data_IF_037762106890
#
_entry.id   IF_037762106890
#
_cell.length_a   1.000
_cell.length_b   1.000
_cell.length_c   1.000
_cell.angle_alpha   90.00
_cell.angle_beta   90.00
_cell.angle_gamma   90.00
#
_symmetry.space_group_name_H-M   'P 1'
#
loop_
_entity.id
_entity.type
_entity.pdbx_description
1 polymer ?
#
# COMPACT_ATOMS: atom_id res chain seq x y z
N UNK A 1 3.79 -21.12 -24.74
CA UNK A 1 3.31 -20.18 -23.50
C UNK A 1 3.00 -18.81 -24.13
N UNK A 2 1.71 -18.76 -23.96
CA UNK A 2 0.81 -17.63 -24.58
C UNK A 2 1.59 -15.79 -23.57
N UNK A 3 1.69 -15.37 -24.89
CA UNK A 3 2.34 -14.30 -24.25
C UNK A 3 1.21 -13.32 -23.87
N UNK A 4 1.09 -13.43 -22.57
CA UNK A 4 0.07 -12.98 -21.52
C UNK A 4 0.68 -10.85 -21.60
N UNK A 5 0.22 -10.14 -22.01
CA UNK A 5 0.41 -8.96 -22.38
C UNK A 5 0.83 -8.59 -20.91
N UNK A 6 2.14 -7.97 -20.41
CA UNK A 6 2.15 -7.84 -19.27
C UNK A 6 1.17 -6.31 -18.49
N UNK A 7 1.53 -5.40 -19.90
CA UNK A 7 0.61 -3.99 -19.43
C UNK A 7 -0.43 -4.21 -20.34
N UNK A 8 -1.70 -3.77 -19.39
CA UNK A 8 -2.64 -2.64 -20.83
C UNK A 8 -1.97 -1.98 -21.82
N UNK A 9 -2.49 -1.68 -22.76
CA UNK A 9 -2.59 -0.85 -24.22
C UNK A 9 -1.66 0.22 -23.56
N UNK A 10 -2.57 1.06 -22.66
CA UNK A 10 -2.28 2.31 -22.25
C UNK A 10 -0.77 2.40 -21.23
N UNK A 11 -0.77 1.53 -20.41
CA UNK A 11 0.30 1.66 -19.87
C UNK A 11 1.22 1.09 -20.19
N UNK A 12 1.23 0.14 -21.46
CA UNK A 12 2.66 -0.25 -22.28
C UNK A 12 3.49 1.41 -23.21
N UNK A 13 2.14 1.60 -23.87
CA UNK A 13 2.63 3.18 -24.96
C UNK A 13 3.06 3.98 -23.73
N UNK A 14 2.76 4.00 -22.61
CA UNK A 14 3.25 5.35 -21.19
C UNK A 14 4.91 4.78 -20.92
N UNK A 15 5.63 3.64 -21.45
CA UNK A 15 6.91 3.16 -21.01
C UNK A 15 7.79 4.28 -22.29
N UNK A 16 7.37 4.47 -23.20
CA UNK A 16 7.96 5.55 -23.96
C UNK A 16 8.30 6.43 -23.92
N UNK A 17 7.47 7.14 -23.01
CA UNK A 17 7.55 8.49 -22.97
C UNK A 17 8.66 8.97 -22.33
N UNK A 18 9.32 7.95 -21.96
CA UNK A 18 10.90 8.37 -20.62
C UNK A 18 12.13 8.69 -21.67
N UNK A 19 12.13 9.59 -21.51
CA UNK A 19 13.05 10.44 -22.25
C UNK A 19 14.86 10.10 -21.57
N UNK A 20 14.91 9.44 -20.71
CA UNK A 20 15.72 8.85 -19.85
C UNK A 20 16.89 10.69 -18.74
N UNK A 21 15.84 10.88 -18.62
CA UNK A 21 16.44 12.94 -18.45
C UNK A 21 17.42 12.11 -16.40
N UNK A 22 16.62 11.24 -16.16
CA UNK A 22 17.32 10.82 -15.10
C UNK A 22 16.82 12.01 -13.22
N UNK A 23 15.56 12.89 -13.96
CA UNK A 23 15.25 13.63 -12.67
C UNK A 23 14.62 12.79 -12.02
N UNK A 24 14.00 11.74 -11.84
CA UNK A 24 13.26 10.90 -11.07
C UNK A 24 13.55 9.96 -10.07
N UNK A 25 15.79 9.76 -10.28
CA UNK A 25 16.66 9.11 -9.19
C UNK A 25 16.64 10.72 -8.56
N UNK A 26 16.55 11.91 -8.17
CA UNK A 26 17.01 12.70 -7.37
C UNK A 26 15.47 12.77 -6.49
N UNK A 27 14.65 12.69 -6.60
CA UNK A 27 13.58 12.41 -6.24
C UNK A 27 12.84 10.69 -5.26
N UNK A 28 13.75 9.76 -5.98
CA UNK A 28 13.46 8.53 -5.34
C UNK A 28 14.18 8.27 -4.05
N UNK A 29 13.46 8.13 -2.54
CA UNK A 29 14.03 7.86 -1.53
C UNK A 29 15.29 6.32 -1.31
N UNK A 30 14.55 5.51 -2.07
CA UNK A 30 15.31 4.21 -2.13
C UNK A 30 17.04 4.70 -2.70
N UNK A 31 16.28 5.02 -3.77
CA UNK A 31 18.01 5.58 -4.14
C UNK A 31 19.04 5.71 -3.60
N UNK A 32 18.56 7.37 -3.16
CA UNK A 32 19.31 7.59 -2.04
C UNK A 32 19.91 6.87 -1.32
N UNK A 33 19.33 5.95 0.03
CA UNK A 33 19.65 5.34 0.53
C UNK A 33 21.06 4.29 -0.03
N UNK A 34 20.65 2.76 -1.43
CA UNK A 34 21.27 2.71 -1.64
C UNK A 34 22.26 2.29 -3.25
N UNK A 35 22.17 3.74 -3.95
CA UNK A 35 22.91 4.31 -4.53
C UNK A 35 23.16 3.27 -5.97
N UNK A 36 22.48 2.22 -6.17
CA UNK A 36 22.62 1.50 -6.99
C UNK A 36 20.85 1.57 -8.18
N UNK A 37 21.66 1.39 -9.38
CA UNK A 37 21.50 2.04 -10.63
C UNK A 37 19.72 1.24 -10.61
N UNK A 38 20.12 -0.13 -10.72
CA UNK A 38 18.83 -0.97 -10.96
C UNK A 38 17.73 -0.43 -9.74
N UNK A 39 17.80 -0.37 -8.61
CA UNK A 39 16.99 0.66 -7.56
C UNK A 39 16.45 2.06 -7.94
N UNK A 40 16.71 2.49 -9.34
CA UNK A 40 16.61 4.06 -9.34
C UNK A 40 14.92 3.71 -10.11
N UNK A 41 13.95 4.81 -10.60
CA UNK A 41 13.03 4.69 -11.28
C UNK A 41 13.33 4.64 -12.58
N UNK A 42 14.06 5.14 -13.04
CA UNK A 42 14.06 5.19 -14.65
C UNK A 42 14.92 3.81 -14.88
N UNK A 43 15.80 3.06 -14.23
CA UNK A 43 15.89 1.89 -14.22
C UNK A 43 15.07 1.03 -14.34
N UNK A 44 14.17 1.09 -13.21
CA UNK A 44 12.86 0.32 -13.49
C UNK A 44 11.86 0.53 -14.75
N UNK A 45 11.75 1.72 -15.01
CA UNK A 45 11.07 1.75 -16.53
C UNK A 45 11.90 1.17 -17.31
N UNK A 46 13.25 1.05 -17.98
CA UNK A 46 13.84 0.35 -18.62
C UNK A 46 13.71 -0.91 -18.77
N UNK A 47 13.74 -1.74 -17.40
CA UNK A 47 13.58 -2.95 -16.96
C UNK A 47 12.26 -3.47 -17.11
N UNK A 48 11.21 -2.27 -17.07
CA UNK A 48 9.40 -2.90 -17.42
C UNK A 48 9.59 -3.01 -18.83
N UNK A 49 9.87 -2.25 -19.60
CA UNK A 49 9.93 -2.18 -21.12
C UNK A 49 10.94 -3.24 -21.51
N UNK A 50 12.09 -3.47 -21.09
CA UNK A 50 12.72 -4.97 -21.72
C UNK A 50 11.57 -6.20 -21.57
N UNK A 51 11.19 -5.91 -20.08
CA UNK A 51 10.05 -7.17 -19.80
C UNK A 51 9.14 -7.23 -20.65
N UNK A 52 8.23 -5.89 -21.42
CA UNK A 52 7.59 -5.73 -21.94
C UNK A 52 7.72 -6.50 -23.80
N UNK A 53 8.92 -5.88 -24.17
CA UNK A 53 9.13 -6.00 -25.51
C UNK A 53 9.72 -8.23 -25.57
N UNK A 54 9.87 -8.73 -24.48
CA UNK A 54 10.42 -9.61 -24.32
C UNK A 54 11.93 -10.25 -24.65
N UNK A 55 12.60 -8.70 -24.47
CA UNK A 55 14.17 -8.95 -24.66
C UNK A 55 14.74 -9.21 -22.88
N UNK A 56 13.87 -9.30 -22.19
CA UNK A 56 14.46 -9.24 -20.68
C UNK A 56 13.53 -10.30 -20.39
N UNK A 57 13.53 -11.60 -19.72
CA UNK A 57 13.05 -12.53 -18.84
C UNK A 57 13.01 -12.31 -16.99
N UNK A 58 11.84 -12.12 -16.87
CA UNK A 58 11.36 -11.59 -15.24
C UNK A 58 12.36 -12.74 -14.20
N UNK A 59 13.57 -12.42 -14.55
CA UNK A 59 14.29 -13.32 -13.55
C UNK A 59 13.94 -12.99 -11.98
N UNK A 60 14.46 -13.70 -10.99
CA UNK A 60 14.80 -13.81 -9.28
C UNK A 60 15.01 -12.09 -8.83
N UNK A 61 15.95 -11.95 -9.85
CA UNK A 61 16.93 -10.34 -9.69
C UNK A 61 16.19 -9.22 -9.77
N UNK A 62 15.66 -9.62 -11.35
CA UNK A 62 14.76 -8.84 -12.01
C UNK A 62 13.45 -8.56 -10.66
N UNK A 63 12.99 -9.82 -10.19
CA UNK A 63 11.56 -9.45 -9.18
C UNK A 63 12.27 -8.73 -8.26
N UNK A 64 13.17 -8.71 -7.64
CA UNK A 64 13.73 -8.32 -6.35
C UNK A 64 14.12 -6.98 -6.60
N UNK A 65 14.84 -6.51 -7.61
CA UNK A 65 14.68 -4.70 -7.82
C UNK A 65 13.23 -3.75 -7.61
N UNK A 66 12.00 -5.51 -8.17
CA UNK A 66 10.78 -4.51 -7.67
C UNK A 66 10.34 -4.73 -7.02
N UNK A 67 11.04 -5.29 -6.15
CA UNK A 67 10.22 -6.09 -4.66
C UNK A 67 10.85 -5.44 -3.72
N UNK A 68 12.15 -5.08 -3.62
CA UNK A 68 13.38 -4.79 -2.48
C UNK A 68 13.33 -3.82 -2.45
N UNK A 69 13.56 -3.13 -4.01
CA UNK A 69 14.09 -1.50 -4.18
C UNK A 69 13.13 -0.89 -4.44
N UNK A 70 11.78 -0.87 -4.41
CA UNK A 70 10.64 -0.16 -4.61
C UNK A 70 9.22 0.17 -3.61
N UNK A 71 9.39 0.99 -3.22
CA UNK A 71 8.43 1.91 -1.80
C UNK A 71 6.52 1.48 -2.63
N UNK A 72 6.83 1.92 -4.07
CA UNK A 72 5.40 2.57 -4.75
C UNK A 72 4.84 3.81 -4.33
N UNK A 73 6.09 4.89 -3.75
CA UNK A 73 5.63 5.83 -3.11
C UNK A 73 4.59 7.01 -3.97
N UNK A 74 5.04 6.95 -5.42
CA UNK A 74 4.39 7.62 -6.27
C UNK A 74 5.63 8.87 -6.99
N UNK A 75 6.47 9.08 -5.47
CA UNK A 75 7.74 10.46 -6.29
C UNK A 75 7.81 10.24 -7.29
N UNK A 76 8.33 9.23 -7.93
CA UNK A 76 9.05 9.26 -9.20
C UNK A 76 8.08 10.06 -9.95
N UNK A 77 6.37 9.55 -10.16
CA UNK A 77 5.33 9.80 -10.98
C UNK A 77 5.19 11.09 -10.93
N UNK A 78 5.05 11.76 -9.80
CA UNK A 78 4.86 13.46 -9.44
C UNK A 78 6.21 13.86 -9.69
N UNK A 79 7.31 13.81 -10.43
CA UNK A 79 7.95 14.79 -10.64
C UNK A 79 8.62 14.13 -12.15
N UNK A 80 7.66 13.26 -13.13
CA UNK A 80 8.36 12.80 -14.06
C UNK A 80 7.68 13.65 -15.29
N UNK A 81 8.85 14.67 -15.71
CA UNK A 81 7.90 15.97 -16.62
C UNK A 81 7.65 15.35 -17.81
N UNK A 82 8.02 14.07 -18.46
CA UNK A 82 7.15 13.52 -19.22
C UNK A 82 6.29 12.61 -19.26
N UNK A 83 6.02 12.65 -18.03
CA UNK A 83 4.12 11.52 -17.50
C UNK A 83 4.27 10.37 -17.45
N UNK A 84 5.61 9.71 -17.25
CA UNK A 84 5.50 8.64 -17.29
C UNK A 84 5.37 7.74 -15.73
N UNK A 85 4.22 6.92 -15.71
CA UNK A 85 3.29 6.60 -14.31
C UNK A 85 4.07 5.57 -14.46
N UNK A 86 5.18 5.83 -13.56
CA UNK A 86 5.65 4.80 -12.80
C UNK A 86 5.63 3.62 -11.59
N UNK A 87 4.66 4.02 -11.38
CA UNK A 87 3.79 3.33 -9.74
C UNK A 87 2.67 1.95 -10.67
N UNK A 88 1.91 2.23 -11.78
CA UNK A 88 1.42 1.48 -12.58
C UNK A 88 2.28 0.42 -13.13
N UNK A 89 3.44 0.84 -14.17
CA UNK A 89 4.38 -0.33 -14.26
C UNK A 89 5.03 -1.26 -13.63
N UNK A 90 5.83 -0.79 -12.28
CA UNK A 90 5.90 -1.14 -11.36
C UNK A 90 5.30 -2.14 -10.54
N UNK A 91 3.74 -2.00 -10.64
CA UNK A 91 2.59 -2.80 -10.07
C UNK A 91 2.62 -3.60 -10.61
N UNK A 92 2.35 -3.27 -12.25
CA UNK A 92 2.31 -4.68 -12.80
C UNK A 92 3.47 -5.86 -13.28
N UNK A 93 4.71 -5.43 -13.13
CA UNK A 93 5.94 -6.56 -12.91
C UNK A 93 5.39 -6.97 -11.37
N UNK A 94 4.89 -6.42 -10.48
CA UNK A 94 4.73 -7.12 -9.32
C UNK A 94 4.12 -8.41 -9.05
N UNK A 95 3.04 -7.60 -9.80
CA UNK A 95 2.01 -8.56 -10.47
C UNK A 95 2.42 -9.70 -11.44
N UNK A 96 3.33 -9.74 -12.35
CA UNK A 96 3.55 -10.52 -13.34
C UNK A 96 4.68 -11.69 -12.64
N UNK A 97 5.57 -11.04 -11.50
CA UNK A 97 6.29 -11.92 -10.29
C UNK A 97 5.03 -12.59 -9.78
N UNK A 98 4.60 -12.15 -9.31
CA UNK A 98 3.38 -13.11 -8.18
C UNK A 98 2.71 -14.38 -9.22
N UNK A 99 2.29 -13.96 -10.70
CA UNK A 99 1.88 -14.83 -11.61
C UNK A 99 3.29 -16.39 -11.66
N UNK A 100 4.34 -15.49 -12.06
CA UNK A 100 5.23 -16.70 -12.07
C UNK A 100 5.71 -17.28 -11.06
N UNK A 101 5.96 -17.05 -9.79
CA UNK A 101 6.77 -17.28 -8.91
C UNK A 101 5.67 -17.59 -7.75
N UNK A 102 4.50 -17.38 -8.12
CA UNK A 102 3.33 -17.43 -6.81
C UNK A 102 4.02 -16.21 -5.37
N UNK A 103 3.13 -16.70 -4.85
CA UNK A 103 3.17 -16.39 -3.15
C UNK A 103 3.18 -17.36 -2.37
N UNK A 104 4.67 -17.29 -1.24
CA UNK A 104 4.25 -18.14 -0.33
C UNK A 104 3.23 -18.38 0.64
N UNK A 105 3.33 -19.69 1.36
CA UNK A 105 1.51 -19.98 2.18
C UNK A 105 1.64 -18.94 3.31
N UNK A 106 3.10 -18.70 3.83
CA UNK A 106 2.96 -17.57 4.92
C UNK A 106 2.09 -16.12 4.32
N UNK A 107 3.35 -15.69 3.20
CA UNK A 107 2.41 -14.26 2.92
C UNK A 107 0.65 -14.59 2.74
N UNK A 108 0.21 -15.64 1.63
CA UNK A 108 -0.96 -15.81 1.42
C UNK A 108 -1.48 -15.98 2.81
N UNK A 109 -1.74 -16.42 4.01
CA UNK A 109 -2.36 -16.85 4.99
C UNK A 109 -1.99 -15.27 5.70
N UNK A 110 -1.47 -13.98 5.35
CA UNK A 110 -1.39 -13.36 5.72
C UNK A 110 -2.50 -12.28 5.22
N UNK A 111 -1.98 -12.16 3.85
CA UNK A 111 -3.21 -11.45 3.21
C UNK A 111 -4.54 -11.63 2.81
N UNK A 112 -4.98 -13.16 3.50
CA UNK A 112 -6.46 -13.15 3.33
C UNK A 112 -6.80 -12.78 4.64
N UNK A 113 -6.30 -12.65 6.04
CA UNK A 113 -6.14 -12.53 7.10
C UNK A 113 -6.65 -10.72 7.26
N UNK A 114 -5.53 -10.09 6.42
CA UNK A 114 -5.77 -8.58 6.13
C UNK A 114 -6.94 -8.24 5.48
N UNK A 115 -7.11 -9.10 4.63
CA UNK A 115 -8.14 -9.09 3.60
C UNK A 115 -9.83 -9.18 4.00
N UNK A 116 -9.63 -10.11 5.19
CA UNK A 116 -11.39 -10.14 5.92
C UNK A 116 -11.29 -9.46 7.35
N UNK A 117 -12.80 -8.31 7.40
CA UNK A 117 -12.73 -7.79 7.95
C UNK A 117 -12.74 -8.37 9.68
N UNK A 118 -13.81 -9.46 9.97
CA UNK A 118 -13.95 -10.66 10.19
C UNK A 118 -12.26 -11.07 11.04
N UNK A 119 -11.98 -11.38 10.37
CA UNK A 119 -10.44 -12.36 10.60
C UNK A 119 -9.43 -11.32 11.40
N UNK A 120 -9.40 -9.96 11.07
CA UNK A 120 -8.77 -8.71 11.22
C UNK A 120 -9.37 -8.31 12.71
N UNK A 121 -10.83 -8.08 12.91
CA UNK A 121 -11.45 -7.44 14.10
C UNK A 121 -11.19 -8.60 15.44
N UNK A 122 -11.19 -9.83 15.00
CA UNK A 122 -10.49 -11.40 16.02
C UNK A 122 -9.53 -10.85 16.19
N UNK A 123 -8.65 -11.04 15.33
CA UNK A 123 -6.82 -10.59 15.38
C UNK A 123 -6.51 -9.71 16.26
N UNK A 124 -7.20 -8.41 15.75
CA UNK A 124 -6.74 -7.29 16.31
C UNK A 124 -7.24 -7.55 18.12
N UNK A 125 -8.85 -8.06 18.51
CA UNK A 125 -9.06 -7.94 20.21
C UNK A 125 -8.42 -9.16 20.40
N UNK A 126 -8.01 -9.96 19.92
CA UNK A 126 -6.95 -11.06 20.42
C UNK A 126 -5.76 -10.33 21.06
N UNK A 127 -5.07 -9.56 19.79
CA UNK A 127 -3.83 -9.44 19.99
C UNK A 127 -3.80 -8.07 20.86
N UNK A 128 -4.64 -7.22 21.13
CA UNK A 128 -4.58 -6.25 22.52
C UNK A 128 -4.79 -7.24 23.33
N UNK A 129 -5.89 -8.10 24.13
CA UNK A 129 -5.83 -8.97 25.08
C UNK A 129 -4.00 -9.94 25.44
N UNK A 130 -3.74 -10.50 24.72
CA UNK A 130 -2.67 -10.92 24.61
C UNK A 130 -1.36 -10.16 25.31
N UNK A 131 -1.30 -8.55 24.53
CA UNK A 131 -0.38 -7.57 24.48
C UNK A 131 -0.67 -6.97 26.23
N UNK A 132 -2.56 -7.27 26.43
CA UNK A 132 -2.07 -6.66 27.69
C UNK A 132 -1.86 -7.76 29.20
N UNK A 133 -2.38 -9.00 28.78
CA UNK A 133 -1.24 -10.28 29.83
C UNK A 133 -0.99 -10.81 29.56
N UNK A 134 -0.25 -10.35 28.60
CA UNK A 134 1.48 -11.16 29.05
C UNK A 134 2.26 -10.31 27.88
N UNK A 135 2.25 -9.29 27.50
CA UNK A 135 3.24 -8.00 27.27
C UNK A 135 3.52 -7.18 28.18
N UNK A 136 4.32 -5.93 27.57
CA UNK A 136 5.32 -5.78 28.17
C UNK A 136 6.53 -4.73 27.93
N UNK A 137 7.51 -3.82 27.73
CA UNK A 137 8.31 -3.17 27.21
C UNK A 137 9.20 -4.58 27.05
N UNK A 138 10.01 -5.31 28.38
CA UNK A 138 10.73 -6.01 28.19
C UNK A 138 10.47 -7.60 27.18
N UNK A 139 9.24 -7.92 27.52
CA UNK A 139 8.83 -8.90 26.13
C UNK A 139 8.65 -8.58 25.18
N UNK A 140 8.20 -7.62 24.76
CA UNK A 140 8.06 -7.19 23.49
C UNK A 140 8.93 -6.74 22.93
N UNK A 141 10.35 -6.17 23.32
CA UNK A 141 11.50 -5.95 22.84
C UNK A 141 12.24 -7.20 22.37
N UNK A 142 11.95 -8.05 22.47
CA UNK A 142 12.47 -9.37 22.41
C UNK A 142 11.63 -10.19 21.15
N UNK A 143 10.41 -9.41 20.89
CA UNK A 143 9.66 -10.41 20.61
C UNK A 143 9.50 -9.28 18.75
N UNK A 144 9.59 -10.32 17.35
CA UNK A 144 9.70 -9.41 15.94
C UNK A 144 8.75 -10.27 15.24
N UNK A 145 7.55 -9.39 14.84
CA UNK A 145 6.72 -9.50 14.04
C UNK A 145 7.08 -9.56 12.81
N UNK A 146 7.83 -10.89 11.77
CA UNK A 146 8.86 -10.19 10.64
C UNK A 146 9.45 -9.53 11.09
N UNK A 147 10.07 -8.19 9.97
CA UNK A 147 10.87 -7.34 10.17
C UNK A 147 11.04 -6.67 11.23
N UNK A 148 9.81 -6.27 11.85
CA UNK A 148 9.79 -5.28 12.68
C UNK A 148 9.38 -5.86 13.98
N UNK A 149 10.11 -5.09 15.03
CA UNK A 149 9.85 -4.91 16.88
C UNK A 149 8.68 -4.90 17.17
N UNK A 150 8.02 -5.65 18.41
CA UNK A 150 6.50 -6.05 18.62
C UNK A 150 6.42 -4.52 19.25
N UNK A 151 7.19 -3.68 20.18
CA UNK A 151 7.07 -3.00 20.34
C UNK A 151 7.06 -1.61 19.56
N UNK A 152 7.14 -1.78 18.59
CA UNK A 152 6.84 -0.19 17.81
C UNK A 152 6.10 -0.74 16.75
N UNK A 153 5.14 -1.62 17.02
CA UNK A 153 3.45 -1.70 16.47
C UNK A 153 2.61 -1.15 17.72
N UNK A 154 2.14 -0.14 17.21
CA UNK A 154 0.57 0.67 18.13
C UNK A 154 0.03 0.01 18.80
N UNK A 155 -0.60 -0.12 19.20
CA UNK A 155 -1.63 -0.42 20.43
C UNK A 155 -3.33 -0.58 19.02
N UNK A 156 -4.02 -1.58 19.40
CA UNK A 156 -5.37 -1.71 18.44
C UNK A 156 -6.13 -0.99 19.03
N UNK A 157 -6.95 -0.48 18.18
CA UNK A 157 -8.09 0.11 19.28
C UNK A 157 -9.61 -0.93 19.97
N UNK A 158 -9.96 -0.89 20.76
CA UNK A 158 -10.74 -1.60 21.38
C UNK A 158 -11.99 -1.86 20.05
N UNK A 159 -12.34 -1.12 19.32
CA UNK A 159 -13.29 -1.65 18.22
C UNK A 159 -13.04 -0.76 17.12
N UNK A 160 -12.99 -1.62 16.03
CA UNK A 160 -12.91 -1.13 14.70
C UNK A 160 -13.18 0.96 14.61
N UNK A 161 -12.36 1.78 13.58
CA UNK A 161 -13.34 3.10 13.71
C UNK A 161 -14.62 3.27 13.39
N UNK A 162 -14.73 2.26 11.68
CA UNK A 162 -15.95 2.24 11.50
C UNK A 162 -16.98 1.51 12.17
N UNK A 163 -16.91 0.92 13.22
CA UNK A 163 -17.70 0.27 14.38
C UNK A 163 -18.32 1.58 15.30
N UNK A 164 -17.58 2.70 15.53
CA UNK A 164 -17.29 3.34 16.60
C UNK A 164 -17.99 4.80 15.89
N UNK A 165 -18.49 4.94 14.54
CA UNK A 165 -18.98 6.31 14.26
C UNK A 165 -20.45 5.54 13.63
N UNK A 166 -21.05 6.54 12.89
CA UNK A 166 -22.57 6.22 12.13
C UNK A 166 -21.97 5.61 11.10
N UNK A 167 -22.80 5.36 10.20
CA UNK A 167 -22.86 4.73 8.96
C UNK A 167 -22.65 6.37 7.65
N UNK A 168 -23.57 6.69 8.25
CA UNK A 168 -23.72 8.35 7.58
C UNK A 168 -23.87 8.97 8.55
N UNK A 169 -22.59 10.39 8.57
CA UNK A 169 -22.28 11.30 9.41
C UNK A 169 -22.97 12.73 8.47
N UNK A 170 -23.93 13.07 9.32
CA UNK A 170 -24.62 14.65 9.07
C UNK A 170 -23.18 15.70 8.87
N UNK A 171 -23.75 16.80 7.91
CA UNK A 171 -22.62 17.84 8.16
C UNK A 171 -23.25 18.67 9.44
N UNK A 172 -22.11 20.13 9.52
CA UNK A 172 -22.74 20.59 10.63
C UNK A 172 -23.30 21.61 9.84
N UNK A 173 -24.30 22.73 9.27
CA UNK A 173 -24.93 23.53 8.82
C UNK A 173 -25.46 23.45 7.92
N UNK A 174 -25.15 24.35 6.55
CA UNK A 174 -25.52 23.81 5.32
C UNK A 174 -24.91 22.83 4.56
N UNK A 175 -25.20 21.53 3.77
CA UNK A 175 -24.66 20.63 2.96
C UNK A 175 -24.05 21.22 1.88
N UNK A 176 -22.85 21.16 1.93
CA UNK A 176 -21.82 21.50 0.64
C UNK A 176 -21.38 20.42 -0.22
N UNK A 177 -21.50 19.51 0.38
CA UNK A 177 -20.91 18.02 -0.70
C UNK A 177 -21.23 17.01 0.04
N UNK A 178 -21.30 15.72 -0.57
CA UNK A 178 -21.02 13.87 -0.17
C UNK A 178 -20.17 13.66 -0.35
N UNK A 179 -19.01 12.35 0.83
CA UNK A 179 -18.14 11.95 0.28
C UNK A 179 -17.67 10.53 0.82
N UNK A 180 -17.88 9.98 -0.19
CA UNK A 180 -17.83 8.17 0.52
C UNK A 180 -15.94 8.14 1.65
N UNK A 181 -16.04 8.02 2.65
CA UNK A 181 -14.80 7.97 3.55
C UNK A 181 -13.93 6.36 3.50
N UNK A 182 -13.36 5.93 2.63
CA UNK A 182 -12.42 5.00 2.35
C UNK A 182 -11.54 4.89 3.07
N UNK A 183 -11.69 3.92 4.33
CA UNK A 183 -10.67 3.72 5.49
C UNK A 183 -9.85 2.75 4.83
N UNK A 184 -8.55 3.08 5.57
CA UNK A 184 -7.29 2.28 5.62
C UNK A 184 -7.38 0.99 6.65
N UNK A 185 -6.49 0.11 6.50
CA UNK A 185 -6.30 -0.67 7.80
C UNK A 185 -6.10 -0.45 8.88
N UNK A 186 -4.67 0.71 9.07
CA UNK A 186 -4.20 1.29 9.94
C UNK A 186 -5.32 2.15 11.02
N UNK A 187 -5.76 3.13 10.05
CA UNK A 187 -6.99 4.15 10.28
C UNK A 187 -7.85 3.49 11.36
N UNK A 188 -8.73 2.13 10.59
CA UNK A 188 -9.48 1.04 11.31
C UNK A 188 -9.42 0.84 12.30
N UNK A 189 -7.93 0.31 12.69
CA UNK A 189 -7.61 -1.00 13.90
C UNK A 189 -6.43 -0.52 14.65
N UNK A 190 -5.51 0.46 14.30
CA UNK A 190 -4.85 1.26 15.21
C UNK A 190 -4.77 2.56 15.37
N UNK A 191 -5.69 3.57 14.22
CA UNK A 191 -5.62 4.74 14.57
C UNK A 191 -6.85 5.45 14.48
N UNK A 192 -7.53 4.97 15.56
CA UNK A 192 -8.99 5.54 15.00
C UNK A 192 -9.58 6.92 15.29
N UNK A 193 -8.29 7.15 16.39
CA UNK A 193 -8.19 8.71 16.60
C UNK A 193 -8.54 9.50 15.21
N UNK A 194 -7.35 9.13 14.26
CA UNK A 194 -7.06 9.96 13.01
C UNK A 194 -8.54 9.82 12.19
N UNK A 195 -9.09 8.21 12.16
CA UNK A 195 -10.33 8.77 11.56
C UNK A 195 -11.04 9.33 11.77
N UNK A 196 -11.48 9.70 13.31
CA UNK A 196 -12.49 10.58 13.55
C UNK A 196 -11.85 12.13 13.43
N UNK A 197 -10.99 12.27 13.87
CA UNK A 197 -10.24 13.64 13.38
C UNK A 197 -10.78 13.75 11.61
N UNK A 198 -10.67 13.10 10.69
CA UNK A 198 -11.23 13.52 9.69
C UNK A 198 -12.33 13.80 9.47
N UNK A 199 -13.34 12.98 9.87
CA UNK A 199 -15.02 12.93 10.03
C UNK A 199 -14.88 14.40 10.88
N UNK A 200 -14.61 14.57 11.47
CA UNK A 200 -14.78 15.88 12.01
C UNK A 200 -14.59 16.80 11.76
N UNK A 201 -13.45 17.01 11.06
CA UNK A 201 -13.25 18.26 9.76
C UNK A 201 -13.96 18.59 8.61
N UNK A 202 -14.32 16.84 7.83
CA UNK A 202 -15.62 17.11 6.73
C UNK A 202 -16.59 17.24 7.55
N UNK A 203 -17.75 17.32 8.49
CA UNK A 203 -18.32 17.61 9.44
C UNK A 203 -18.81 19.28 9.40
N UNK A 204 -17.23 19.79 10.00
CA UNK A 204 -17.48 21.30 10.14
C UNK A 204 -17.36 22.01 9.13
N UNK A 205 -16.64 21.26 7.79
CA UNK A 205 -16.87 21.91 6.57
C UNK A 205 -17.91 21.63 5.73
N UNK A 206 -19.12 21.16 6.27
CA UNK A 206 -20.48 21.18 5.47
C UNK A 206 -20.01 19.89 4.72
N UNK A 207 -19.83 19.17 4.82
CA UNK A 207 -19.79 18.04 4.07
C UNK A 207 -20.13 16.66 4.98
N UNK A 208 -21.09 16.11 4.20
CA UNK A 208 -21.82 14.65 4.69
C UNK A 208 -20.62 13.16 4.01
N UNK A 209 -20.47 13.08 5.09
CA UNK A 209 -19.32 11.40 5.61
C UNK A 209 -20.10 9.65 5.50
N UNK A 210 -19.96 9.24 4.18
CA UNK A 210 -20.68 8.07 4.43
C UNK A 210 -18.82 7.34 4.76
N UNK A 211 -19.61 6.63 5.57
CA UNK A 211 -18.35 5.39 6.07
C UNK A 211 -19.18 4.04 6.03
N UNK A 212 -18.51 3.34 5.04
CA UNK A 212 -19.15 2.50 4.45
C UNK A 212 -18.38 0.85 5.97
N UNK A 213 -19.90 0.34 6.40
CA UNK A 213 -20.21 -0.58 7.50
C UNK A 213 -18.69 -1.94 7.01
N UNK A 214 -19.15 -2.41 5.72
CA UNK A 214 -18.88 -3.79 5.51
C UNK A 214 -17.56 -3.51 4.11
N UNK A 215 -16.52 -2.29 4.65
CA UNK A 215 -15.51 -2.46 3.72
C UNK A 215 -14.17 -3.27 4.45
N UNK A 216 -13.67 -3.99 3.74
CA UNK A 216 -12.98 -4.97 3.97
C UNK A 216 -11.42 -4.11 3.85
N UNK A 217 -10.56 -4.98 2.75
CA UNK A 217 -9.15 -4.61 2.51
C UNK A 217 -9.35 -3.26 1.80
N UNK A 218 -8.82 -1.66 1.49
CA UNK A 218 -8.28 -0.83 0.83
C UNK A 218 -7.98 -0.65 -0.41
N UNK A 219 -7.18 -2.11 -1.03
CA UNK A 219 -6.35 -2.56 -2.22
C UNK A 219 -4.97 -1.67 -2.44
N UNK A 220 -4.98 -0.64 -1.54
CA UNK A 220 -3.78 0.29 -1.37
C UNK A 220 -2.73 -0.82 -1.02
N UNK A 221 -1.41 -0.63 -2.05
CA UNK A 221 -0.43 -1.34 -1.62
C UNK A 221 0.79 -1.19 -0.67
#
# INVERSE_FOLDING_TARGET
MEKQELFGENTRENIYHCIKCGLCIAHCPVYKEVLLEEATPRGKVQLSRYLSEGSLELSEEVKDAFFSTCLLCGSCVANCPSGVHGDHLFSGVRWRAVQRYGIDWKKKMMFQLLASKWKMSTSAWFGKWARKMFGGPWIESKLNAGALNVERIPAFNQKPFCENVPEVVKPEGETRGRVLYFHGCATNYLYGDIGRAVVDVLKKMGVEVIIPKDQSCCGLP
#
